data_IF_471248411664
#
_entry.id   IF_471248411664
#
_cell.length_a   1.000
_cell.length_b   1.000
_cell.length_c   1.000
_cell.angle_alpha   90.00
_cell.angle_beta   90.00
_cell.angle_gamma   90.00
#
_symmetry.space_group_name_H-M   'P 1'
#
loop_
_entity.id
_entity.type
_entity.pdbx_description
1 polymer ?
#
# COMPACT_ATOMS: atom_id res chain seq x y z
N UNK A 1 5.64 -30.43 17.03
CA UNK A 1 5.77 -29.33 16.12
C UNK A 1 4.67 -29.50 15.54
N UNK A 2 3.84 -28.70 15.02
CA UNK A 2 2.91 -28.40 13.88
C UNK A 2 3.70 -27.38 12.73
N UNK A 3 3.64 -28.70 12.03
CA UNK A 3 4.27 -28.15 10.61
C UNK A 3 3.25 -26.86 9.93
N UNK A 4 3.23 -25.28 10.25
CA UNK A 4 2.65 -24.24 9.69
C UNK A 4 3.64 -24.32 8.78
N UNK A 5 2.23 -24.32 7.48
CA UNK A 5 2.34 -23.84 5.76
C UNK A 5 2.37 -22.52 6.10
N UNK A 6 3.95 -22.38 5.25
CA UNK A 6 4.25 -20.93 4.99
C UNK A 6 3.47 -20.26 4.09
N UNK A 7 3.11 -19.21 4.46
CA UNK A 7 2.44 -18.00 4.24
C UNK A 7 2.80 -17.41 2.51
N UNK A 8 2.14 -16.45 1.78
CA UNK A 8 3.01 -15.90 1.06
C UNK A 8 4.00 -14.90 1.80
N UNK A 9 3.79 -13.98 2.65
CA UNK A 9 4.35 -12.90 3.52
C UNK A 9 5.73 -13.92 3.91
N UNK A 10 5.97 -15.20 4.36
CA UNK A 10 7.18 -15.85 5.21
C UNK A 10 7.78 -16.62 4.16
N UNK A 11 7.39 -16.18 3.09
CA UNK A 11 8.02 -16.80 1.43
C UNK A 11 8.65 -15.34 0.55
N UNK A 12 8.11 -14.31 1.07
CA UNK A 12 8.50 -12.95 0.00
C UNK A 12 7.70 -13.46 -1.06
N UNK A 13 6.86 -14.07 -1.55
CA UNK A 13 5.90 -13.75 -2.45
C UNK A 13 5.07 -12.85 -2.83
N UNK A 14 4.75 -12.22 -1.29
CA UNK A 14 3.79 -10.93 -2.07
C UNK A 14 4.51 -9.37 -1.23
N UNK A 15 4.60 -8.29 -1.52
CA UNK A 15 4.79 -7.34 -0.99
C UNK A 15 4.33 -7.03 0.47
N UNK A 16 4.90 -6.76 1.31
CA UNK A 16 4.51 -6.02 3.22
C UNK A 16 4.58 -4.57 2.67
N UNK A 17 3.29 -4.83 3.30
CA UNK A 17 2.51 -2.92 3.69
C UNK A 17 3.46 -2.77 4.36
N UNK A 18 4.09 -1.32 5.05
CA UNK A 18 4.72 -0.44 5.82
C UNK A 18 3.81 1.03 6.02
N UNK A 19 3.49 0.83 7.48
CA UNK A 19 2.55 2.17 7.69
C UNK A 19 3.48 3.40 7.39
N UNK A 20 2.87 4.22 6.50
CA UNK A 20 3.77 5.36 6.67
C UNK A 20 3.86 6.51 7.58
N UNK A 21 3.52 6.07 8.93
CA UNK A 21 4.40 6.86 9.83
C UNK A 21 4.57 5.91 10.95
N UNK A 22 5.63 6.42 11.90
CA UNK A 22 6.30 5.86 12.53
C UNK A 22 6.46 6.45 13.88
N UNK A 23 7.48 6.13 14.69
CA UNK A 23 7.65 6.93 15.78
C UNK A 23 8.10 8.23 15.92
N UNK A 24 9.01 8.26 14.64
CA UNK A 24 10.08 9.27 14.22
C UNK A 24 9.52 10.26 13.33
N UNK A 25 8.18 9.89 12.30
CA UNK A 25 7.35 10.70 11.55
C UNK A 25 7.01 10.25 10.19
N UNK A 26 6.53 10.62 8.96
CA UNK A 26 6.95 10.53 7.64
C UNK A 26 8.07 9.26 7.40
N UNK A 27 7.90 8.03 7.22
CA UNK A 27 8.87 7.44 6.74
C UNK A 27 8.91 7.21 5.22
N UNK A 28 7.95 7.05 4.14
CA UNK A 28 7.73 6.98 2.61
C UNK A 28 7.84 8.42 2.16
N UNK A 29 8.31 9.08 2.57
CA UNK A 29 8.79 10.60 1.86
C UNK A 29 10.17 10.77 1.63
N UNK A 30 10.90 11.36 0.27
CA UNK A 30 12.14 10.89 0.45
C UNK A 30 13.16 11.89 1.37
N UNK A 31 12.48 12.93 2.33
CA UNK A 31 12.61 13.34 3.49
C UNK A 31 11.97 13.19 4.78
N UNK A 32 12.01 12.83 5.93
CA UNK A 32 11.25 12.98 7.22
C UNK A 32 10.69 14.15 7.90
N UNK A 33 9.49 14.44 7.85
CA UNK A 33 8.69 15.02 8.57
C UNK A 33 8.10 14.78 9.70
N UNK A 34 7.43 15.77 10.54
CA UNK A 34 6.69 15.36 11.49
C UNK A 34 5.05 14.81 10.45
N UNK A 35 4.56 13.88 11.21
CA UNK A 35 3.31 13.83 10.66
C UNK A 35 1.84 14.48 11.03
N UNK A 36 1.17 14.57 10.13
CA UNK A 36 -0.10 15.08 9.68
C UNK A 36 -0.90 14.45 10.06
N UNK A 37 -2.40 14.80 9.81
CA UNK A 37 -3.74 14.00 9.88
C UNK A 37 -3.46 13.05 9.27
N UNK A 38 -3.22 13.83 7.71
CA UNK A 38 -4.03 13.17 5.90
C UNK A 38 -2.45 11.78 5.85
N UNK A 39 -1.55 11.87 7.06
CA UNK A 39 -0.46 10.90 6.82
C UNK A 39 -1.02 9.19 7.48
N UNK A 40 -2.09 9.55 8.44
CA UNK A 40 -2.19 8.27 9.27
C UNK A 40 -3.17 7.47 8.01
N UNK A 41 -3.35 6.01 8.61
CA UNK A 41 -3.61 5.23 7.66
C UNK A 41 -3.27 5.08 6.12
N UNK A 42 -1.99 5.96 5.54
CA UNK A 42 -1.30 5.41 4.48
C UNK A 42 -0.57 4.33 5.11
N UNK A 43 -0.36 3.20 3.74
CA UNK A 43 0.96 2.50 3.91
C UNK A 43 1.51 2.17 2.33
N UNK A 44 2.96 2.27 2.53
CA UNK A 44 3.93 1.97 1.11
C UNK A 44 3.68 0.23 0.84
N UNK A 45 4.04 -0.18 -0.04
CA UNK A 45 4.79 -1.47 -0.31
C UNK A 45 5.44 -1.19 -1.03
N UNK A 46 6.84 -1.72 -0.37
CA UNK A 46 8.08 -1.57 -0.97
C UNK A 46 8.48 -2.97 -2.02
N UNK A 47 9.21 -2.32 -3.32
CA UNK A 47 9.78 -3.28 -4.37
C UNK A 47 11.35 -3.07 -4.25
N UNK A 48 11.79 -4.00 -3.58
CA UNK A 48 13.35 -4.03 -3.19
C UNK A 48 13.80 -2.51 -2.44
N UNK A 49 14.28 -1.88 -2.71
CA UNK A 49 14.88 -0.40 -2.35
C UNK A 49 13.82 0.71 -2.32
N UNK A 50 12.88 0.52 -3.02
CA UNK A 50 12.08 1.59 -3.61
C UNK A 50 10.72 1.02 -2.78
N UNK A 51 9.98 2.13 -3.30
CA UNK A 51 8.24 2.07 -2.89
C UNK A 51 7.65 1.80 -3.82
N UNK A 52 7.01 1.08 -4.58
CA UNK A 52 6.07 0.96 -5.44
C UNK A 52 5.13 1.10 -5.85
N UNK A 53 3.96 1.42 -4.13
CA UNK A 53 2.75 2.09 -4.48
C UNK A 53 2.55 2.90 -3.17
N UNK A 54 1.82 3.29 -2.67
CA UNK A 54 1.28 4.36 -1.44
C UNK A 54 -0.66 3.89 -1.89
N UNK A 55 -0.68 3.35 -0.59
CA UNK A 55 -2.28 2.81 -0.66
C UNK A 55 -2.84 3.52 0.56
N UNK A 56 -3.81 4.55 0.42
CA UNK A 56 -4.87 4.77 1.81
C UNK A 56 -6.30 4.34 1.25
N UNK A 57 -7.32 4.39 2.06
CA UNK A 57 -8.37 4.66 2.49
C UNK A 57 -9.69 5.76 2.63
N UNK A 58 -10.41 5.91 1.90
CA UNK A 58 -11.20 6.99 2.93
C UNK A 58 -12.72 7.00 2.35
N UNK A 59 -14.13 7.32 3.13
CA UNK A 59 -15.23 7.24 3.05
C UNK A 59 -15.68 8.32 1.72
N UNK A 60 -16.17 7.40 0.77
CA UNK A 60 -16.85 8.40 -0.18
C UNK A 60 -17.34 8.85 0.04
N UNK A 61 -18.61 9.22 1.23
CA UNK A 61 -19.44 10.32 1.73
C UNK A 61 -20.67 9.87 1.51
N UNK A 62 -21.08 8.67 0.95
CA UNK A 62 -22.06 8.37 0.24
C UNK A 62 -22.76 7.02 1.22
N UNK A 63 -21.58 6.65 2.26
CA UNK A 63 -21.82 4.85 3.12
C UNK A 63 -21.01 4.09 2.64
N UNK A 64 -19.82 4.47 1.13
CA UNK A 64 -19.09 3.59 0.59
C UNK A 64 -17.52 3.85 1.30
N UNK A 65 -16.58 3.66 0.37
CA UNK A 65 -15.49 4.10 0.71
C UNK A 65 -14.15 4.12 -0.87
N UNK A 66 -13.62 4.96 -0.99
CA UNK A 66 -12.59 5.34 -1.97
C UNK A 66 -11.40 4.34 -1.37
N UNK A 67 -10.74 3.55 -2.54
CA UNK A 67 -9.43 2.98 -2.22
C UNK A 67 -8.36 4.05 -3.10
N UNK A 68 -7.76 4.82 -2.65
CA UNK A 68 -6.52 5.14 -3.21
C UNK A 68 -4.80 4.71 -3.27
N UNK A 69 -5.18 4.89 -5.08
CA UNK A 69 -3.44 4.12 -4.95
C UNK A 69 -2.21 5.13 -5.60
N UNK A 70 -1.53 5.45 -5.34
CA UNK A 70 -0.30 5.95 -5.74
C UNK A 70 0.30 5.48 -6.64
N UNK A 71 0.76 5.22 -7.74
CA UNK A 71 1.88 4.23 -8.32
C UNK A 71 3.58 5.25 -8.36
N UNK A 72 4.47 4.60 -7.82
CA UNK A 72 5.53 5.04 -8.30
C UNK A 72 6.44 4.26 -8.90
N UNK A 73 6.27 3.50 -9.23
CA UNK A 73 6.71 2.53 -10.69
C UNK A 73 5.90 2.30 -11.74
N UNK A 74 6.43 2.01 -13.32
CA UNK A 74 5.55 1.77 -14.57
C UNK A 74 5.22 0.16 -14.49
N UNK A 75 3.74 0.42 -14.52
CA UNK A 75 3.03 -0.91 -14.95
C UNK A 75 2.12 -2.00 -13.59
N UNK A 76 2.13 -0.81 -12.90
CA UNK A 76 1.08 -1.34 -11.51
C UNK A 76 -0.78 -1.57 -11.87
N UNK A 77 -1.04 -2.77 -12.06
CA UNK A 77 -1.83 -3.38 -12.33
C UNK A 77 -2.83 -3.93 -11.54
N UNK A 78 -4.22 -3.09 -10.92
CA UNK A 78 -5.07 -3.59 -9.68
C UNK A 78 -5.83 -4.99 -10.26
N UNK A 79 -5.87 -6.13 -9.34
CA UNK A 79 -6.50 -7.13 -9.37
C UNK A 79 -7.41 -7.02 -7.86
N UNK A 80 -8.58 -7.88 -8.61
CA UNK A 80 -9.86 -7.78 -7.67
C UNK A 80 -10.01 -8.97 -7.35
N UNK A 81 -10.12 -10.08 -6.27
CA UNK A 81 -10.36 -11.70 -6.85
C UNK A 81 -9.48 -12.51 -7.31
N UNK A 82 -8.68 -11.41 -7.54
CA UNK A 82 -7.10 -12.27 -8.73
C UNK A 82 -7.79 -11.91 -9.98
N UNK A 83 -8.95 -11.25 -10.82
CA UNK A 83 -9.61 -10.48 -11.73
C UNK A 83 -8.53 -9.41 -12.12
N UNK A 84 -7.63 -8.88 -13.06
CA UNK A 84 -6.94 -7.44 -13.50
C UNK A 84 -8.35 -6.76 -13.72
N UNK A 85 -8.28 -5.39 -13.34
CA UNK A 85 -9.18 -4.26 -14.18
C UNK A 85 -8.46 -3.76 -14.31
N UNK A 86 -9.12 -3.88 -15.45
CA UNK A 86 -8.36 -2.53 -16.50
C UNK A 86 -8.88 -0.97 -16.08
N UNK A 87 -8.10 0.07 -16.04
CA UNK A 87 -8.82 1.25 -15.80
C UNK A 87 -9.14 1.75 -16.77
N UNK A 88 -10.83 2.10 -16.60
CA UNK A 88 -11.36 2.88 -17.70
C UNK A 88 -10.51 4.69 -18.27
N UNK A 89 -10.18 4.67 -18.97
CA UNK A 89 -9.50 5.68 -19.65
C UNK A 89 -11.12 6.72 -20.22
N UNK A 90 -11.05 7.83 -18.95
CA UNK A 90 -11.93 8.53 -19.53
C UNK A 90 -11.47 9.48 -20.69
#
# INVERSE_FOLDING_TARGET
>A
MTNRELTPYDTGARLEPKTWVDAEGVAGEESRRPATADDYGRVDFDEFDATAATVWMEPDGLGGCVLHITAHTEGISIAVAGEYITPHTN
#
